data_IF_410851622146
#
_entry.id   IF_410851622146
#
_cell.length_a   1.000
_cell.length_b   1.000
_cell.length_c   1.000
_cell.angle_alpha   90.00
_cell.angle_beta   90.00
_cell.angle_gamma   90.00
#
_symmetry.space_group_name_H-M   'P 1'
#
loop_
_entity.id
_entity.type
_entity.pdbx_description
1 polymer ?
#
# COMPACT_ATOMS: atom_id res chain seq x y z
N UNK A 1 -13.95 -13.74 -0.70
CA UNK A 1 -12.40 -13.74 -1.14
C UNK A 1 -12.39 -12.42 -1.87
N UNK A 2 -13.41 -12.86 -3.00
CA UNK A 2 -13.33 -11.56 -3.95
C UNK A 2 -13.49 -10.30 -3.71
N UNK A 3 -14.02 -9.59 -2.46
CA UNK A 3 -14.49 -8.48 -1.92
C UNK A 3 -13.24 -8.16 -1.07
N UNK A 4 -12.73 -8.57 -0.75
CA UNK A 4 -11.13 -8.78 0.04
C UNK A 4 -9.84 -8.66 -1.29
N UNK A 5 -10.11 -8.84 -1.86
CA UNK A 5 -9.37 -8.69 -3.67
C UNK A 5 -9.56 -6.88 -3.69
N UNK A 6 -10.42 -6.77 -3.88
CA UNK A 6 -11.33 -5.15 -4.38
C UNK A 6 -10.67 -4.09 -3.49
N UNK A 7 -10.86 -4.29 -1.98
CA UNK A 7 -10.63 -3.48 -0.52
C UNK A 7 -8.86 -3.57 -0.75
N UNK A 8 -8.04 -5.06 -0.79
CA UNK A 8 -7.17 -4.94 -0.81
C UNK A 8 -6.06 -4.30 -2.50
N UNK A 9 -6.81 -4.12 -3.16
CA UNK A 9 -6.08 -3.23 -4.08
C UNK A 9 -6.21 -1.64 -4.17
N UNK A 10 -7.23 -1.37 -3.87
CA UNK A 10 -8.29 -0.25 -3.18
C UNK A 10 -6.87 0.50 -2.32
N UNK A 11 -6.51 -0.85 -1.07
CA UNK A 11 -5.47 -0.20 -0.46
C UNK A 11 -4.13 0.11 -0.85
N UNK A 12 -3.80 -0.91 -1.82
CA UNK A 12 -2.72 -0.77 -2.10
C UNK A 12 -2.30 0.32 -3.52
N UNK A 13 -3.47 1.21 -3.89
CA UNK A 13 -3.39 1.98 -4.73
C UNK A 13 -3.30 3.43 -3.44
N UNK A 14 -4.44 3.64 -2.60
CA UNK A 14 -4.25 4.22 -1.35
C UNK A 14 -2.66 4.56 -0.79
N UNK A 15 -1.78 3.51 -0.55
CA UNK A 15 -0.32 3.79 -0.44
C UNK A 15 0.45 3.99 -1.06
N UNK A 16 0.30 3.88 -2.54
CA UNK A 16 1.08 4.17 -3.44
C UNK A 16 0.73 5.72 -3.50
N UNK A 17 -0.58 6.42 -3.21
CA UNK A 17 -1.04 7.66 -3.67
C UNK A 17 -0.07 8.42 -2.66
N UNK A 18 -0.46 7.90 -1.17
CA UNK A 18 0.02 8.77 0.40
C UNK A 18 1.66 8.40 0.23
N UNK A 19 2.47 7.68 -0.56
CA UNK A 19 3.98 7.34 -0.62
C UNK A 19 4.47 8.37 -1.28
N UNK A 20 3.61 8.84 -2.47
CA UNK A 20 4.23 9.70 -3.80
C UNK A 20 4.17 11.32 -3.18
N UNK A 21 2.69 11.59 -3.21
CA UNK A 21 2.25 12.78 -2.48
C UNK A 21 3.13 13.51 -1.07
N UNK A 22 2.98 12.48 -0.04
CA UNK A 22 3.70 12.92 0.94
C UNK A 22 2.80 13.64 1.77
N UNK A 23 1.46 13.25 1.69
CA UNK A 23 0.80 14.79 3.19
C UNK A 23 1.07 14.97 4.49
N UNK A 24 1.51 15.98 4.59
CA UNK A 24 2.14 16.07 5.58
C UNK A 24 1.78 15.52 7.31
N UNK A 25 0.25 15.67 6.39
CA UNK A 25 -0.68 15.25 7.80
C UNK A 25 -0.58 13.64 8.20
N UNK A 26 0.07 12.89 7.09
CA UNK A 26 0.32 11.58 7.33
C UNK A 26 1.87 10.93 7.45
N UNK A 27 2.45 11.92 6.34
CA UNK A 27 3.71 11.56 6.76
C UNK A 27 4.63 12.06 8.14
N UNK A 28 4.02 12.96 8.57
CA UNK A 28 4.46 13.48 10.27
C UNK A 28 3.92 13.01 11.53
N UNK A 29 3.01 11.57 11.19
CA UNK A 29 2.94 10.97 12.07
C UNK A 29 3.69 10.08 12.73
N UNK A 30 3.86 9.78 14.11
CA UNK A 30 4.64 9.32 14.74
C UNK A 30 4.97 8.00 13.93
N UNK A 31 4.02 6.97 13.63
CA UNK A 31 4.20 5.90 13.49
C UNK A 31 5.14 6.10 11.99
N UNK A 32 4.88 7.10 10.86
CA UNK A 32 5.84 6.80 9.94
C UNK A 32 7.35 7.65 10.25
N UNK A 33 7.56 8.24 11.27
CA UNK A 33 8.51 9.18 11.62
C UNK A 33 9.50 8.31 12.38
N UNK A 34 8.81 6.75 12.94
CA UNK A 34 9.61 5.71 13.22
C UNK A 34 9.72 4.56 12.14
N UNK A 35 9.35 4.48 11.44
CA UNK A 35 9.71 4.03 9.95
C UNK A 35 11.23 5.15 9.24
N UNK A 36 10.95 5.80 9.72
CA UNK A 36 11.70 6.94 8.45
C UNK A 36 13.25 7.00 9.55
N UNK A 37 13.31 6.67 11.27
CA UNK A 37 13.89 6.83 12.07
C UNK A 37 14.97 5.60 11.94
N UNK A 38 14.18 4.55 11.45
CA UNK A 38 14.87 3.31 11.34
C UNK A 38 15.56 2.96 9.63
N UNK A 39 14.79 3.49 8.78
CA UNK A 39 15.39 3.01 7.37
C UNK A 39 15.65 3.83 6.13
N UNK A 40 15.26 5.34 7.49
CA UNK A 40 15.58 6.28 6.55
C UNK A 40 14.28 6.89 5.60
N UNK A 41 14.48 8.29 5.03
CA UNK A 41 13.28 8.96 4.27
C UNK A 41 13.19 7.97 3.13
N UNK A 42 14.12 7.74 2.44
CA UNK A 42 14.38 7.17 1.24
C UNK A 42 13.93 5.55 1.28
N UNK A 43 14.49 4.87 1.95
CA UNK A 43 14.18 3.04 2.39
C UNK A 43 12.41 3.44 3.10
N UNK A 44 12.40 4.31 3.90
CA UNK A 44 10.46 4.65 4.23
C UNK A 44 9.55 4.36 2.65
N UNK A 45 10.19 5.75 2.13
CA UNK A 45 9.48 5.56 0.69
C UNK A 45 9.53 4.17 -0.35
N UNK A 46 10.70 3.52 -0.73
CA UNK A 46 10.85 2.08 -1.28
C UNK A 46 10.14 0.92 -0.65
N UNK A 47 9.78 1.10 1.10
CA UNK A 47 9.05 0.07 1.35
C UNK A 47 7.66 0.03 1.44
N UNK A 48 7.39 1.24 1.30
CA UNK A 48 5.78 1.76 1.40
C UNK A 48 5.64 1.67 0.08
N UNK A 49 6.39 1.45 -1.15
CA UNK A 49 6.02 1.41 -2.28
C UNK A 49 6.19 -0.37 -2.93
N UNK A 50 6.73 -0.88 -2.50
CA UNK A 50 7.57 -2.76 -2.44
C UNK A 50 5.84 -2.63 -1.91
N UNK A 51 5.41 -2.59 -0.90
CA UNK A 51 4.32 -2.86 0.21
C UNK A 51 3.15 -2.55 -0.82
N UNK A 52 2.46 -1.41 -1.46
CA UNK A 52 1.86 -0.78 -1.52
C UNK A 52 1.60 -1.89 -3.45
N UNK A 53 2.80 -2.08 -3.82
CA UNK A 53 3.15 -3.08 -4.95
C UNK A 53 2.32 -4.30 -4.93
N UNK A 54 2.84 -4.93 -3.79
CA UNK A 54 2.97 -6.35 -3.74
C UNK A 54 1.24 -6.44 -2.83
N UNK A 55 0.60 -5.45 -2.36
CA UNK A 55 -1.12 -5.71 -2.22
C UNK A 55 -1.80 -5.28 -3.14
N UNK A 56 -1.22 -4.38 -4.36
CA UNK A 56 -1.85 -4.39 -5.49
C UNK A 56 -1.94 -5.75 -6.56
N UNK A 57 -0.45 -6.67 -6.39
CA UNK A 57 -0.39 -7.65 -7.29
C UNK A 57 -1.44 -9.10 -6.53
N UNK A 58 -1.90 -8.73 -4.97
CA UNK A 58 -2.17 -9.82 -4.34
C UNK A 58 -3.69 -9.37 -4.62
N UNK A 59 -4.02 -8.02 -4.40
CA UNK A 59 -5.34 -8.30 -5.03
C UNK A 59 -6.30 -8.02 -5.73
N UNK A 60 -5.57 -8.14 -7.42
CA UNK A 60 -5.90 -8.19 -8.49
C UNK A 60 -5.61 -9.98 -8.46
N UNK A 61 -4.53 -10.53 -7.95
CA UNK A 61 -4.42 -11.88 -8.19
C UNK A 61 -6.16 -12.82 -7.54
N UNK A 62 -6.14 -12.11 -6.07
CA UNK A 62 -7.43 -12.59 -5.64
C UNK A 62 -8.70 -12.44 -5.81
N UNK A 63 -9.00 -11.20 -7.28
CA UNK A 63 -10.17 -10.75 -7.36
C UNK A 63 -10.02 -11.43 -8.71
N UNK A 64 -9.16 -12.05 -9.86
CA UNK A 64 -9.35 -13.22 -10.75
C UNK A 64 -9.62 -14.44 -10.35
N UNK A 65 -9.19 -14.80 -9.41
CA UNK A 65 -9.17 -16.20 -8.57
C UNK A 65 -10.23 -16.19 -8.46
N UNK A 66 -10.82 -15.31 -7.25
CA UNK A 66 -12.48 -15.26 -7.13
C UNK A 66 -13.67 -14.76 -7.18
N UNK A 67 -13.50 -14.40 -8.86
CA UNK A 67 -14.53 -13.75 -9.71
C UNK A 67 -15.76 -14.20 -9.57
N UNK A 68 -16.84 -13.68 -9.11
CA UNK A 68 -17.70 -14.18 -8.97
C UNK A 68 -18.59 -15.07 -9.88
N UNK A 69 -18.43 -14.07 -11.56
CA UNK A 69 -19.10 -14.93 -12.61
C UNK A 69 -17.94 -15.88 -13.55
N UNK A 70 -16.72 -16.20 -12.46
CA UNK A 70 -16.12 -17.46 -13.49
C UNK A 70 -16.16 -18.50 -12.52
#
# INVERSE_FOLDING_TARGET
>A
MFILGIILALYGIIVFWITLTKPEKIWNMGKIQAFIKILGDFGTRLFFILFGCAALVLGIWLMIKYWPAA
#
